data_IF_217999662279
#
_entry.id   IF_217999662279
#
_cell.length_a   1.000
_cell.length_b   1.000
_cell.length_c   1.000
_cell.angle_alpha   90.00
_cell.angle_beta   90.00
_cell.angle_gamma   90.00
#
_symmetry.space_group_name_H-M   'P 1'
#
loop_
_entity.id
_entity.type
_entity.pdbx_description
1 polymer ?
#
# COMPACT_ATOMS: atom_id res chain seq x y z
N UNK A 1 -10.33 -13.20 5.63
CA UNK A 1 -9.42 -12.72 6.76
C UNK A 1 -8.37 -11.71 6.06
N UNK A 2 -8.23 -10.49 6.98
CA UNK A 2 -7.00 -9.58 6.48
C UNK A 2 -5.69 -10.08 6.72
N UNK A 3 -4.78 -9.30 5.74
CA UNK A 3 -3.21 -9.72 5.99
C UNK A 3 -2.69 -8.28 6.37
N UNK A 4 -1.92 -8.55 7.65
CA UNK A 4 -1.37 -7.26 7.88
C UNK A 4 -0.44 -7.26 8.26
N UNK A 5 0.64 -6.03 7.43
CA UNK A 5 2.07 -6.16 7.98
C UNK A 5 2.56 -4.72 8.17
N UNK A 6 3.56 -5.08 8.77
CA UNK A 6 3.94 -3.76 9.14
C UNK A 6 5.97 -3.59 9.12
N UNK A 7 6.51 -2.88 8.49
CA UNK A 7 7.95 -2.15 7.87
C UNK A 7 8.26 -1.44 8.97
N UNK A 8 9.43 -1.36 9.99
CA UNK A 8 9.96 -0.79 10.68
C UNK A 8 11.24 -0.26 9.57
N UNK A 9 11.05 0.81 8.77
CA UNK A 9 12.04 1.17 7.45
C UNK A 9 13.44 1.43 9.02
N UNK A 10 14.48 1.67 8.47
CA UNK A 10 15.70 1.84 9.03
C UNK A 10 15.98 3.24 9.59
N UNK A 11 15.19 3.70 9.67
CA UNK A 11 15.74 5.07 10.25
C UNK A 11 15.72 6.57 9.25
N UNK A 12 15.49 6.12 7.90
CA UNK A 12 16.20 7.09 7.00
C UNK A 12 14.72 7.25 6.29
N UNK A 13 14.52 8.56 6.00
CA UNK A 13 13.33 9.13 5.66
C UNK A 13 12.60 8.63 4.44
N UNK A 14 11.37 8.02 4.51
CA UNK A 14 10.88 7.31 3.73
C UNK A 14 11.05 5.61 3.09
N UNK A 15 12.23 5.29 4.37
CA UNK A 15 12.40 4.01 3.97
C UNK A 15 11.39 3.18 4.30
N UNK A 16 10.63 2.88 5.43
CA UNK A 16 9.57 2.26 5.62
C UNK A 16 8.54 1.79 4.66
N UNK A 17 8.36 3.29 4.11
CA UNK A 17 7.26 3.44 2.35
C UNK A 17 8.07 2.58 1.56
N UNK A 18 9.45 2.79 1.09
CA UNK A 18 10.08 2.01 0.14
C UNK A 18 10.08 0.60 0.26
N UNK A 19 10.17 -0.01 1.61
CA UNK A 19 10.13 -1.36 1.76
C UNK A 19 8.70 -2.08 1.24
N UNK A 20 7.53 -1.41 1.62
CA UNK A 20 5.95 -1.58 1.63
C UNK A 20 5.68 -1.36 0.31
N UNK A 21 6.18 0.00 -0.57
CA UNK A 21 6.07 -0.52 -1.96
C UNK A 21 6.83 -1.59 -2.76
N UNK A 22 7.97 -1.89 -2.46
CA UNK A 22 8.42 -3.11 -3.20
C UNK A 22 8.00 -4.11 -2.96
N UNK A 23 7.59 -4.65 -1.30
CA UNK A 23 6.85 -5.69 -1.30
C UNK A 23 5.93 -5.71 -1.93
N UNK A 24 4.92 -4.37 -2.17
CA UNK A 24 3.55 -4.87 -3.20
C UNK A 24 3.75 -4.98 -4.49
N UNK A 25 5.02 -4.60 -4.91
CA UNK A 25 5.09 -4.88 -6.83
C UNK A 25 5.55 -6.02 -6.37
N UNK A 26 6.14 -6.64 -5.75
CA UNK A 26 7.02 -8.30 -5.34
C UNK A 26 6.11 -8.98 -5.45
N UNK A 27 4.88 -9.12 -4.53
CA UNK A 27 3.51 -9.92 -4.84
C UNK A 27 2.57 -9.64 -5.75
N UNK A 28 2.63 -8.38 -6.69
CA UNK A 28 1.57 -8.31 -7.95
C UNK A 28 0.31 -7.23 -7.76
N UNK A 29 0.44 -7.18 -6.46
CA UNK A 29 -0.06 -5.43 -6.06
C UNK A 29 0.27 -3.98 -6.97
N UNK A 30 -0.50 -3.38 -7.18
CA UNK A 30 -0.87 -2.10 -7.84
C UNK A 30 -0.57 -1.14 -6.62
N UNK A 31 -0.14 0.17 -6.18
CA UNK A 31 -0.21 0.96 -5.33
C UNK A 31 -0.52 2.07 -5.73
N UNK A 32 -1.16 3.05 -5.62
CA UNK A 32 -1.41 4.58 -5.46
C UNK A 32 -0.12 5.29 -4.95
N UNK A 33 -0.38 6.99 -5.75
CA UNK A 33 0.02 7.86 -5.55
C UNK A 33 0.57 8.16 -3.69
N UNK A 34 1.48 8.19 -3.37
CA UNK A 34 1.59 8.74 -1.87
C UNK A 34 1.71 9.79 -2.07
N UNK A 35 1.01 9.94 -0.61
CA UNK A 35 0.47 11.22 0.19
C UNK A 35 1.01 11.17 1.43
N UNK A 36 1.77 12.80 1.67
CA UNK A 36 2.24 13.14 3.06
C UNK A 36 0.62 13.44 4.09
N UNK A 37 0.73 12.68 5.16
CA UNK A 37 -0.84 12.06 6.22
C UNK A 37 -1.73 11.73 5.05
N UNK A 38 -1.95 10.85 4.13
CA UNK A 38 -2.95 9.85 3.69
C UNK A 38 -2.77 8.59 3.51
N UNK A 39 -3.20 7.72 3.71
CA UNK A 39 -2.91 6.09 3.34
C UNK A 39 -2.73 6.29 1.36
N UNK A 40 -1.98 5.40 1.18
CA UNK A 40 -1.94 5.06 -0.24
C UNK A 40 -2.62 3.96 -0.27
N UNK A 41 -3.73 3.74 -1.46
CA UNK A 41 -4.90 2.79 -1.65
C UNK A 41 -3.76 1.72 -2.45
N UNK A 42 -4.34 0.42 -2.25
CA UNK A 42 -3.50 -0.85 -2.91
C UNK A 42 -4.78 -1.58 -3.67
N UNK A 43 -4.64 -2.09 -4.67
CA UNK A 43 -5.49 -2.66 -5.59
C UNK A 43 -4.86 -4.21 -6.14
N UNK A 44 -5.26 -5.82 -5.99
CA UNK A 44 -4.63 -6.62 -6.39
C UNK A 44 -4.52 -6.21 -8.55
N UNK A 45 -3.82 -6.65 -9.02
CA UNK A 45 -3.01 -5.96 -9.90
C UNK A 45 -1.77 -5.34 -10.57
N UNK A 46 -1.28 -5.84 -12.05
CA UNK A 46 -1.13 -5.28 -12.39
C UNK A 46 -1.24 -3.65 -12.81
N UNK A 47 -1.04 -3.05 -13.23
CA UNK A 47 -0.86 -1.92 -14.13
C UNK A 47 -2.30 -1.42 -13.70
N UNK A 48 -2.96 -1.49 -12.62
CA UNK A 48 -4.00 -0.58 -11.95
C UNK A 48 -3.80 0.99 -11.29
N UNK A 49 -4.13 1.55 -12.40
CA UNK A 49 -3.99 3.01 -12.27
C UNK A 49 -4.93 3.77 -10.56
N UNK A 50 -4.62 3.51 -9.40
CA UNK A 50 -5.14 4.35 -8.15
C UNK A 50 -5.08 5.85 -8.04
N UNK A 51 -6.04 6.45 -8.30
CA UNK A 51 -6.06 7.69 -7.72
C UNK A 51 -5.30 8.55 -6.23
N UNK A 52 -5.12 9.56 -6.32
CA UNK A 52 -4.71 10.21 -4.65
C UNK A 52 -5.59 9.59 -4.04
N UNK A 53 -5.77 9.24 -2.39
CA UNK A 53 -6.97 8.95 -2.08
C UNK A 53 -7.57 10.23 -1.58
N UNK A 54 -7.03 11.22 -1.26
CA UNK A 54 -7.91 12.76 -1.30
C UNK A 54 -9.00 12.60 -2.77
N UNK A 55 -9.06 12.11 -3.43
CA UNK A 55 -9.59 12.25 -4.77
C UNK A 55 -10.35 11.01 -4.87
N UNK A 56 -10.65 10.25 -4.07
CA UNK A 56 -11.22 8.72 -4.44
C UNK A 56 -12.53 9.03 -3.44
N UNK A 57 -13.69 8.36 -4.07
CA UNK A 57 -14.80 9.11 -3.41
C UNK A 57 -14.59 7.24 -2.00
N UNK A 58 -15.53 7.81 -1.07
CA UNK A 58 -15.95 6.79 -0.10
C UNK A 58 -15.95 5.24 -0.75
N UNK A 59 -16.57 5.02 -1.73
CA UNK A 59 -16.87 3.92 -2.36
C UNK A 59 -15.63 3.75 -3.39
N UNK A 60 -14.85 4.06 -3.64
CA UNK A 60 -13.57 3.49 -4.35
C UNK A 60 -12.83 3.34 -3.18
N UNK A 61 -12.51 4.14 -2.36
CA UNK A 61 -12.04 3.74 -0.77
C UNK A 61 -12.03 1.90 -0.10
N UNK A 62 -13.42 2.08 -0.63
CA UNK A 62 -14.04 0.53 -0.12
C UNK A 62 -13.71 -0.57 -0.87
N UNK A 63 -13.58 -0.38 -2.51
CA UNK A 63 -13.33 -0.91 -3.37
C UNK A 63 -12.04 -1.65 -3.23
N UNK A 64 -10.99 -0.92 -2.65
CA UNK A 64 -9.30 -1.07 -2.72
C UNK A 64 -9.26 -2.31 -1.72
N UNK A 65 -8.44 -3.16 -2.64
CA UNK A 65 -7.91 -4.36 -1.72
C UNK A 65 -6.72 -4.03 -0.65
N UNK A 66 -6.64 -3.01 -0.07
CA UNK A 66 -5.59 -2.62 0.95
C UNK A 66 -5.05 -1.26 0.60
N UNK A 67 -4.52 -0.98 2.31
CA UNK A 67 -4.15 0.18 2.38
C UNK A 67 -2.50 0.08 2.89
N UNK A 68 -2.05 1.07 2.78
CA UNK A 68 -0.57 1.34 3.31
C UNK A 68 -0.61 2.68 3.68
N UNK A 69 -0.10 2.52 5.27
CA UNK A 69 0.18 3.58 5.91
C UNK A 69 1.72 3.72 6.30
N UNK A 70 2.35 5.16 5.55
CA UNK A 70 3.17 5.20 5.82
C UNK A 70 3.33 6.77 6.24
N UNK A 71 4.68 7.16 7.26
CA UNK A 71 4.73 8.34 7.43
C UNK A 71 6.07 8.75 7.12
N UNK A 72 6.50 10.02 7.52
CA UNK A 72 7.48 10.50 6.92
C UNK A 72 8.57 9.85 7.64
N UNK A 73 8.51 9.73 8.91
CA UNK A 73 9.45 9.43 9.58
C UNK A 73 8.89 8.10 10.47
N UNK A 74 9.32 6.85 10.64
CA UNK A 74 8.20 6.17 11.09
C UNK A 74 8.42 4.58 10.44
N UNK A 75 7.36 4.04 11.07
CA UNK A 75 6.58 2.48 10.08
C UNK A 75 5.82 2.24 9.34
N UNK A 76 6.00 1.62 8.47
CA UNK A 76 4.45 1.44 7.49
C UNK A 76 3.92 0.36 8.02
N UNK A 77 2.62 0.54 8.04
CA UNK A 77 1.93 -0.24 8.06
C UNK A 77 0.88 -0.73 6.66
N UNK A 78 0.89 -2.12 6.15
CA UNK A 78 -0.12 -2.51 4.96
C UNK A 78 -0.79 -3.27 5.90
N UNK A 79 -2.53 -3.02 5.26
CA UNK A 79 -3.27 -3.90 5.52
C UNK A 79 -3.82 -4.31 4.34
N UNK A 80 -4.26 -5.73 3.77
CA UNK A 80 -4.50 -6.13 2.83
C UNK A 80 -5.75 -6.60 3.42
N UNK A 81 -7.02 -7.00 2.13
CA UNK A 81 -8.31 -7.63 2.71
C UNK A 81 -7.84 -8.98 2.06
N UNK A 82 -7.34 -9.35 1.84
CA UNK A 82 -6.92 -10.41 0.90
C UNK A 82 -5.42 -10.94 1.15
N UNK A 83 -5.17 -12.29 1.40
CA UNK A 83 -3.95 -12.61 1.10
C UNK A 83 -3.06 -12.18 0.16
N UNK A 84 -1.95 -11.76 -0.18
CA UNK A 84 -1.19 -11.77 -1.31
C UNK A 84 -1.09 -13.14 -2.01
N UNK A 85 -1.67 -13.90 -2.66
CA UNK A 85 -1.69 -14.86 -3.96
C UNK A 85 -0.59 -14.57 -4.80
N UNK A 86 0.52 -14.74 -4.42
CA UNK A 86 1.93 -14.29 -4.98
C UNK A 86 1.86 -14.97 -6.20
N UNK A 87 1.82 -14.08 -7.54
CA UNK A 87 1.73 -14.57 -8.67
C UNK A 87 2.84 -14.19 -9.43
N UNK A 88 4.15 -15.79 -8.86
CA UNK A 88 5.03 -15.72 -9.74
C UNK A 88 5.65 -15.61 -11.01
N UNK A 89 5.97 -14.40 -11.60
CA UNK A 89 6.43 -14.64 -13.15
C UNK A 89 6.45 -16.55 -13.27
#
# INVERSE_FOLDING_TARGET
>A
MGFEKTFKGNGDTFSAKNEAEEWLSKNGYSYGSSCVCSPQGVMKGKDVYISKWRNMTKSEQKSMDGLLYAGREGTARLTLKEEPCATKP
#
